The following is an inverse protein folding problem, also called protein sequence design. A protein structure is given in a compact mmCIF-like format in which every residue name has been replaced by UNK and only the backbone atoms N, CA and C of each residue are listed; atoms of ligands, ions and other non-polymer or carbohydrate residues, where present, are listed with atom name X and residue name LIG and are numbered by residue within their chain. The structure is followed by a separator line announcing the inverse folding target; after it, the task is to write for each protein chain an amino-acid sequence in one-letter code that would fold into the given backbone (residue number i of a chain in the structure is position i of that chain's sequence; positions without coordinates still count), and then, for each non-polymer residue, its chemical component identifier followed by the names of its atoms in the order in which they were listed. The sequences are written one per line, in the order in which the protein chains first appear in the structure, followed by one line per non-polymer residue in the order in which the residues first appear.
data_IF_356353819258
#
_entry.id   IF_356353819258
#
_cell.length_a   1.000
_cell.length_b   1.000
_cell.length_c   1.000
_cell.angle_alpha   90.00
_cell.angle_beta   90.00
_cell.angle_gamma   90.00
#
_symmetry.space_group_name_H-M   'P 1'
#
loop_
_entity.id
_entity.type
_entity.pdbx_description
1 polymer ?
#
# COMPACT_ATOMS: atom_id res chain seq x y z
N UNK A 1 -78.47 -8.85 -18.08
CA UNK A 1 -77.59 -8.46 -17.28
C UNK A 1 -76.45 -10.11 -16.56
N UNK A 2 -76.07 -10.12 -17.68
CA UNK A 2 -75.29 -11.66 -17.53
C UNK A 2 -74.00 -11.50 -18.33
N UNK A 3 -73.55 -10.41 -19.01
CA UNK A 3 -72.15 -10.23 -19.72
C UNK A 3 -70.80 -9.67 -18.85
N UNK A 4 -71.20 -8.82 -17.67
CA UNK A 4 -70.62 -8.39 -16.62
C UNK A 4 -69.86 -9.32 -15.99
N UNK A 5 -70.13 -10.57 -15.41
CA UNK A 5 -69.99 -11.15 -14.61
C UNK A 5 -68.82 -11.94 -15.33
N UNK A 6 -68.82 -12.60 -16.30
CA UNK A 6 -68.01 -13.61 -16.82
C UNK A 6 -66.56 -12.68 -17.33
N UNK A 7 -66.61 -11.53 -17.52
CA UNK A 7 -65.30 -10.68 -17.51
C UNK A 7 -64.61 -10.56 -15.95
N UNK A 8 -65.15 -10.48 -15.09
CA UNK A 8 -64.60 -10.46 -13.73
C UNK A 8 -63.58 -11.74 -13.19
N UNK A 9 -64.75 -13.02 -13.67
CA UNK A 9 -63.82 -14.25 -13.28
C UNK A 9 -62.64 -14.38 -14.18
N UNK A 10 -62.29 -13.91 -15.06
CA UNK A 10 -61.20 -14.36 -16.28
C UNK A 10 -60.32 -12.86 -15.55
N UNK A 11 -60.16 -11.25 -15.41
CA UNK A 11 -59.55 -11.22 -14.53
C UNK A 11 -58.25 -11.62 -13.44
N UNK A 12 -59.41 -12.16 -12.41
CA UNK A 12 -58.94 -12.59 -11.09
C UNK A 12 -58.25 -14.07 -11.36
N UNK A 13 -58.25 -14.81 -12.07
CA UNK A 13 -57.43 -15.73 -12.60
C UNK A 13 -56.15 -15.41 -13.11
N UNK A 14 -55.91 -14.33 -13.41
CA UNK A 14 -54.38 -13.99 -14.55
C UNK A 14 -53.53 -13.13 -13.04
N UNK A 15 -54.03 -12.81 -11.86
CA UNK A 15 -53.17 -11.99 -11.03
C UNK A 15 -52.48 -13.22 -9.71
N UNK A 16 -52.39 -14.31 -10.30
CA UNK A 16 -52.12 -15.60 -9.08
C UNK A 16 -50.86 -16.23 -9.80
N UNK A 17 -50.31 -15.65 -10.87
CA UNK A 17 -49.03 -16.76 -11.57
C UNK A 17 -47.85 -16.20 -11.35
N UNK A 18 -47.38 -14.82 -11.19
CA UNK A 18 -46.06 -14.92 -11.36
C UNK A 18 -45.95 -13.50 -10.50
N UNK A 19 -44.85 -14.28 -9.49
CA UNK A 19 -44.09 -13.66 -8.27
C UNK A 19 -43.16 -15.53 -7.68
N UNK A 20 -43.01 -16.09 -8.37
CA UNK A 20 -41.34 -16.80 -8.37
C UNK A 20 -39.78 -16.03 -8.15
N UNK A 21 -40.24 -15.11 -7.49
CA UNK A 21 -38.80 -14.43 -7.32
C UNK A 21 -37.54 -15.56 -6.29
N UNK A 22 -36.89 -16.42 -7.31
CA UNK A 22 -35.99 -17.16 -6.92
C UNK A 22 -34.96 -15.99 -5.57
N UNK A 23 -35.16 -15.89 -4.50
CA UNK A 23 -33.84 -15.38 -3.81
C UNK A 23 -33.05 -16.85 -3.68
N UNK A 24 -31.62 -15.53 -3.89
CA UNK A 24 -30.66 -16.41 -3.90
C UNK A 24 -30.30 -16.69 -2.58
N UNK A 25 -30.08 -17.87 -1.99
CA UNK A 25 -29.96 -17.88 -0.42
C UNK A 25 -28.19 -17.79 0.15
N UNK A 26 -27.80 -16.87 -1.09
CA UNK A 26 -26.66 -16.12 -0.56
C UNK A 26 -26.84 -14.75 -0.05
N UNK A 27 -27.84 -13.85 -0.22
CA UNK A 27 -27.98 -12.67 0.24
C UNK A 27 -28.88 -12.60 1.79
N UNK A 28 -29.21 -13.55 2.29
CA UNK A 28 -29.65 -13.75 3.22
C UNK A 28 -28.52 -13.89 4.05
N UNK A 29 -27.86 -14.55 3.86
CA UNK A 29 -26.26 -14.58 5.09
C UNK A 29 -25.51 -13.44 4.95
N UNK A 30 -26.01 -12.43 4.32
CA UNK A 30 -25.12 -11.26 4.54
C UNK A 30 -25.68 -9.71 4.79
N UNK A 31 -26.92 -10.33 4.89
CA UNK A 31 -27.64 -9.14 5.53
C UNK A 31 -27.71 -9.66 6.83
N UNK A 32 -27.87 -10.65 7.68
CA UNK A 32 -27.85 -10.97 8.99
C UNK A 32 -26.41 -10.65 9.60
N UNK A 33 -25.39 -11.19 8.91
CA UNK A 33 -23.67 -10.91 9.18
C UNK A 33 -23.60 -9.11 9.44
N UNK A 34 -24.68 -8.33 8.84
CA UNK A 34 -24.85 -6.77 8.96
C UNK A 34 -25.23 -6.47 10.12
N UNK A 35 -26.41 -7.28 10.94
CA UNK A 35 -27.04 -6.97 11.81
C UNK A 35 -26.59 -7.35 13.10
N UNK A 36 -25.53 -8.38 12.94
CA UNK A 36 -24.80 -8.99 14.50
C UNK A 36 -23.77 -8.24 14.83
N UNK A 37 -23.21 -7.73 13.80
CA UNK A 37 -21.73 -7.22 14.10
C UNK A 37 -21.85 -5.09 13.92
N UNK A 38 -22.36 -4.65 15.10
CA UNK A 38 -22.27 -3.51 15.60
C UNK A 38 -22.14 -2.15 14.94
N UNK A 39 -23.17 -2.12 14.55
CA UNK A 39 -23.22 -0.67 13.84
C UNK A 39 -23.44 0.74 15.49
N UNK A 40 -22.20 -0.14 16.13
CA UNK A 40 -22.01 0.62 17.31
C UNK A 40 -20.73 1.15 18.12
N UNK A 41 -20.14 1.97 16.84
CA UNK A 41 -19.08 2.58 17.25
C UNK A 41 -18.69 4.00 16.10
N UNK A 42 -19.84 4.37 16.54
CA UNK A 42 -19.36 6.09 16.01
C UNK A 42 -19.35 6.87 16.92
N UNK A 43 -18.08 6.47 17.72
CA UNK A 43 -17.59 7.19 18.65
C UNK A 43 -16.81 8.52 18.58
N UNK A 44 -17.89 10.11 18.06
CA UNK A 44 -17.49 11.02 17.85
C UNK A 44 -16.54 11.74 19.15
N UNK A 45 -16.12 11.04 20.00
CA UNK A 45 -15.06 11.24 21.10
C UNK A 45 -14.04 10.31 20.84
N UNK A 46 -13.52 9.46 20.24
CA UNK A 46 -12.24 8.62 19.94
C UNK A 46 -11.70 9.33 20.87
N UNK A 47 -11.45 8.79 22.14
CA UNK A 47 -9.85 9.36 22.99
C UNK A 47 -8.57 9.12 22.01
N UNK A 48 -7.74 9.62 21.14
CA UNK A 48 -7.06 9.12 19.79
C UNK A 48 -5.84 8.20 21.08
N UNK A 49 -6.08 6.61 20.07
CA UNK A 49 -5.39 5.78 20.59
C UNK A 49 -4.05 6.28 20.38
N UNK A 50 -3.10 6.51 21.47
CA UNK A 50 -1.76 6.64 22.09
C UNK A 50 -0.62 6.41 20.64
N UNK A 51 -0.89 7.26 19.90
CA UNK A 51 -0.21 6.99 18.90
C UNK A 51 -0.32 6.60 16.99
N UNK A 52 -1.29 6.83 16.76
CA UNK A 52 -1.54 7.25 15.84
C UNK A 52 -1.23 8.46 15.04
N UNK A 53 -0.17 8.25 14.66
CA UNK A 53 1.12 9.39 13.73
C UNK A 53 0.11 9.77 12.30
N UNK A 54 -1.14 10.50 12.45
CA UNK A 54 -1.52 11.78 11.50
C UNK A 54 -1.25 12.92 11.21
N UNK A 55 -0.65 12.61 9.85
CA UNK A 55 -0.11 14.01 9.28
C UNK A 55 -0.95 14.37 8.20
N UNK A 56 -1.44 15.89 9.00
CA UNK A 56 -2.78 17.07 8.62
C UNK A 56 -1.36 17.90 7.22
N UNK A 57 -1.43 18.08 6.06
CA UNK A 57 -1.21 19.18 5.48
C UNK A 57 -2.12 20.04 4.45
N UNK A 58 -1.82 21.38 4.68
CA UNK A 58 -2.86 21.87 3.63
C UNK A 58 -1.68 22.59 2.94
N UNK A 59 -2.09 22.66 1.78
CA UNK A 59 -1.14 23.49 0.66
C UNK A 59 -2.34 24.53 -0.31
N UNK A 60 -1.86 25.92 -0.64
CA UNK A 60 -2.26 26.41 -0.94
C UNK A 60 -2.29 26.63 -2.47
N UNK A 61 -2.80 26.38 -3.46
CA UNK A 61 -2.82 26.45 -4.91
C UNK A 61 -3.19 27.44 -5.76
N UNK A 62 -1.88 28.38 -6.48
CA UNK A 62 -2.40 28.90 -6.62
C UNK A 62 -2.12 29.00 -8.34
N UNK A 63 -2.76 29.82 -9.31
CA UNK A 63 -2.84 29.60 -11.14
C UNK A 63 -2.47 30.33 -11.87
N UNK A 64 -1.69 30.49 -13.00
CA UNK A 64 -1.67 31.40 -13.55
C UNK A 64 -2.77 30.95 -15.02
N UNK A 65 -3.30 32.56 -15.19
CA UNK A 65 -4.49 32.04 -16.49
C UNK A 65 -3.74 33.05 -17.72
N UNK A 66 -3.34 33.70 -17.36
CA UNK A 66 -2.57 34.34 -18.42
C UNK A 66 -0.81 34.36 -18.28
N UNK A 67 -0.08 34.52 -19.20
CA UNK A 67 1.30 33.74 -19.45
C UNK A 67 1.72 35.36 -19.28
N UNK A 68 2.62 35.50 -18.25
CA UNK A 68 3.05 36.60 -17.85
C UNK A 68 2.11 37.64 -16.79
N UNK A 69 1.44 37.51 -16.36
CA UNK A 69 0.37 37.99 -15.50
C UNK A 69 0.71 37.38 -14.01
N UNK A 70 0.42 37.74 -13.45
CA UNK A 70 0.70 37.15 -11.60
C UNK A 70 -0.03 35.50 -11.62
N UNK A 71 0.35 35.22 -10.40
CA UNK A 71 -0.78 33.52 -10.06
C UNK A 71 -2.01 34.32 -9.11
N UNK A 72 -2.75 33.70 -9.10
CA UNK A 72 -3.92 33.80 -8.59
C UNK A 72 -4.29 33.03 -7.88
N UNK A 73 -5.31 32.93 -7.24
CA UNK A 73 -5.90 31.84 -6.00
C UNK A 73 -6.57 30.72 -6.87
N UNK A 74 -6.14 29.35 -6.53
CA UNK A 74 -6.96 28.48 -7.36
C UNK A 74 -7.88 27.74 -6.24
N UNK A 75 -7.43 27.63 -5.01
CA UNK A 75 -8.19 26.78 -3.79
C UNK A 75 -7.23 26.19 -3.28
N UNK A 76 -7.79 25.06 -1.97
CA UNK A 76 -6.67 24.32 -1.32
C UNK A 76 -6.84 22.53 -1.85
N UNK A 77 -5.42 22.34 -1.43
CA UNK A 77 -5.53 20.96 -1.18
C UNK A 77 -5.27 20.66 0.25
N UNK A 78 -5.69 19.19 0.57
CA UNK A 78 -6.06 18.87 2.16
C UNK A 78 -5.10 17.09 1.90
N UNK A 79 -4.20 17.15 2.39
CA UNK A 79 -3.27 15.70 2.20
C UNK A 79 -3.83 15.34 3.96
N UNK A 80 -4.21 14.04 3.79
CA UNK A 80 -4.10 13.77 5.24
C UNK A 80 -3.15 11.79 5.00
N UNK A 81 -2.64 12.11 5.79
CA UNK A 81 -1.47 10.90 5.61
C UNK A 81 -1.45 9.97 6.82
N UNK A 82 -2.09 8.83 7.28
CA UNK A 82 -2.13 8.30 8.51
C UNK A 82 -1.36 7.18 8.60
N UNK A 83 -0.75 6.60 9.76
CA UNK A 83 0.14 5.36 9.48
C UNK A 83 -0.18 4.52 9.01
N UNK A 84 -1.75 3.80 9.90
CA UNK A 84 -3.06 2.88 9.32
C UNK A 84 -2.81 2.29 7.87
N UNK A 85 -3.20 3.98 7.56
CA UNK A 85 -3.41 3.70 5.73
C UNK A 85 -2.90 3.81 4.78
N UNK A 86 -2.33 2.81 3.95
CA UNK A 86 -1.37 2.85 2.92
C UNK A 86 -1.59 3.90 1.64
N UNK A 87 -2.39 4.42 1.77
CA UNK A 87 -2.96 5.47 0.71
C UNK A 87 -3.02 6.63 1.26
N UNK A 88 -2.67 8.06 1.40
CA UNK A 88 -2.98 9.50 1.63
C UNK A 88 -4.28 9.66 0.60
N UNK A 89 -5.13 10.25 1.76
CA UNK A 89 -6.30 10.78 1.42
C UNK A 89 -5.87 12.19 0.96
N UNK A 90 -6.30 12.66 -0.23
CA UNK A 90 -6.19 14.02 -1.16
C UNK A 90 -7.51 14.51 -0.64
N UNK A 91 -8.01 15.86 -0.47
CA UNK A 91 -9.49 16.65 -0.71
C UNK A 91 -8.91 17.77 -1.14
N UNK A 92 -9.49 18.45 -2.17
CA UNK A 92 -9.86 19.90 -2.69
C UNK A 92 -10.86 20.68 -2.02
N UNK A 93 -10.47 21.69 -1.47
CA UNK A 93 -11.67 22.63 -1.51
C UNK A 93 -11.57 24.21 -1.69
N UNK A 94 -12.17 25.24 -1.69
CA UNK A 94 -12.09 26.33 -2.10
C UNK A 94 -11.62 26.67 -3.57
N UNK A 95 -12.42 25.85 -3.92
CA UNK A 95 -12.18 25.83 -5.43
C UNK A 95 -12.86 27.09 -6.23
N UNK A 96 -12.03 28.02 -7.09
CA UNK A 96 -13.55 29.33 -8.10
C UNK A 96 -14.13 28.62 -8.50
N UNK A 97 -15.48 29.34 -8.70
CA UNK A 97 -16.06 28.93 -9.83
C UNK A 97 -15.65 29.66 -10.84
N UNK A 98 -15.30 29.21 -11.71
CA UNK A 98 -15.14 29.83 -13.41
C UNK A 98 -15.70 30.71 -13.92
N UNK A 99 -15.41 32.20 -13.97
CA UNK A 99 -16.07 33.42 -14.36
C UNK A 99 -16.16 33.37 -15.92
N UNK A 100 -16.95 34.09 -16.61
CA UNK A 100 -16.79 34.32 -17.81
C UNK A 100 -15.31 34.90 -18.91
N UNK A 101 -14.87 35.52 -17.16
CA UNK A 101 -13.69 36.30 -17.85
C UNK A 101 -12.53 35.42 -17.77
N UNK A 102 -12.60 34.40 -16.73
CA UNK A 102 -11.52 33.45 -16.45
C UNK A 102 -12.18 32.22 -17.67
N UNK A 103 -12.72 31.88 -17.89
CA UNK A 103 -12.89 31.30 -19.36
C UNK A 103 -12.79 31.51 -20.33
N UNK A 104 -12.98 32.89 -20.99
CA UNK A 104 -12.02 33.63 -21.63
C UNK A 104 -10.87 33.49 -21.72
N UNK A 105 -9.75 33.98 -20.67
CA UNK A 105 -8.37 33.57 -20.55
C UNK A 105 -8.04 32.11 -20.69
N UNK A 106 -8.86 31.25 -20.28
CA UNK A 106 -8.51 29.64 -20.90
C UNK A 106 -8.36 29.75 -22.19
N UNK A 107 -9.53 30.02 -22.81
CA UNK A 107 -9.80 29.90 -23.97
C UNK A 107 -8.67 30.46 -25.11
N UNK A 108 -8.19 31.92 -24.27
CA UNK A 108 -6.68 32.25 -25.23
C UNK A 108 -5.94 31.50 -24.75
N UNK A 109 -5.69 31.00 -23.58
CA UNK A 109 -4.51 29.83 -23.44
C UNK A 109 -4.67 29.02 -24.66
N UNK A 110 -5.55 28.40 -24.50
CA UNK A 110 -5.92 27.05 -25.49
C UNK A 110 -5.94 27.63 -27.18
N UNK A 111 -6.51 28.51 -27.45
CA UNK A 111 -6.13 29.23 -28.89
C UNK A 111 -4.64 29.16 -28.85
N UNK A 112 -4.17 29.65 -28.31
CA UNK A 112 -2.20 30.01 -28.23
C UNK A 112 -1.42 28.97 -28.15
N UNK A 113 -2.35 27.62 -28.33
CA UNK A 113 -1.30 26.69 -27.71
C UNK A 113 -0.33 26.83 -26.28
N UNK A 114 -0.88 27.46 -25.17
CA UNK A 114 0.23 27.71 -24.07
C UNK A 114 -0.61 26.61 -22.97
N UNK A 115 0.11 26.75 -21.85
CA UNK A 115 0.52 25.96 -20.41
C UNK A 115 -0.65 26.98 -19.93
N UNK A 116 -1.32 26.17 -18.80
CA UNK A 116 -1.67 26.38 -17.70
C UNK A 116 -0.94 26.02 -17.00
N UNK A 117 -0.65 26.74 -15.41
CA UNK A 117 0.19 26.92 -14.70
C UNK A 117 -0.21 27.05 -13.02
N UNK A 118 0.32 25.58 -12.58
CA UNK A 118 -0.16 25.83 -11.18
C UNK A 118 0.78 25.97 -10.10
N UNK A 119 1.39 26.38 -9.00
CA UNK A 119 1.98 26.52 -7.44
C UNK A 119 1.66 26.41 -6.82
N UNK A 120 1.88 25.65 -5.32
CA UNK A 120 2.02 25.57 -4.26
C UNK A 120 3.73 26.17 -3.49
N UNK A 121 3.65 26.64 -2.29
CA UNK A 121 4.43 26.68 -1.41
C UNK A 121 5.22 25.31 -0.83
N UNK A 122 6.64 25.03 -1.01
CA UNK A 122 7.28 24.14 -0.50
C UNK A 122 6.74 23.35 1.14
N UNK A 123 6.66 24.64 1.67
CA UNK A 123 6.52 24.41 3.29
C UNK A 123 5.27 25.42 3.52
N UNK A 124 4.36 24.96 3.37
CA UNK A 124 3.04 25.62 3.61
C UNK A 124 2.86 26.34 5.06
N UNK A 125 3.81 26.02 6.06
CA UNK A 125 3.83 26.92 7.19
C UNK A 125 4.99 27.74 7.47
N UNK A 126 5.86 28.23 6.26
CA UNK A 126 6.81 28.92 6.37
C UNK A 126 6.48 30.12 4.94
N UNK A 127 5.90 31.41 5.07
CA UNK A 127 5.21 32.16 4.30
C UNK A 127 6.71 32.50 3.38
N UNK A 128 7.64 32.69 3.50
CA UNK A 128 9.29 32.99 3.04
C UNK A 128 9.57 31.35 1.87
N UNK A 129 8.71 30.25 1.91
CA UNK A 129 9.18 29.19 1.22
C UNK A 129 9.02 29.54 0.08
N UNK A 130 9.58 28.66 -0.93
CA UNK A 130 10.16 28.67 -2.15
C UNK A 130 8.64 28.27 -2.54
N UNK A 131 8.60 27.97 -3.92
CA UNK A 131 6.99 27.67 -4.41
C UNK A 131 7.27 26.92 -5.77
N UNK A 132 6.98 25.14 -5.34
CA UNK A 132 6.86 24.88 -6.42
C UNK A 132 6.15 24.73 -7.82
N UNK A 133 6.25 24.71 -9.20
CA UNK A 133 5.38 25.28 -10.53
C UNK A 133 5.92 23.81 -11.15
N UNK A 134 4.00 23.87 -11.62
CA UNK A 134 4.04 22.68 -12.61
C UNK A 134 3.43 23.86 -13.68
N UNK A 135 3.17 22.50 -15.14
CA UNK A 135 2.72 23.42 -16.06
C UNK A 135 2.30 22.06 -17.05
N UNK A 136 0.98 22.22 -17.72
CA UNK A 136 0.19 21.07 -18.83
C UNK A 136 -0.21 22.31 -19.91
N UNK A 137 -0.06 21.35 -20.71
CA UNK A 137 -0.83 22.11 -22.24
C UNK A 137 -2.29 22.35 -22.00
N UNK A 138 -2.60 23.22 -22.73
CA UNK A 138 -3.94 23.54 -22.21
C UNK A 138 -4.55 23.22 -22.92
N UNK A 139 -4.35 22.49 -24.42
CA UNK A 139 -5.23 21.03 -25.18
C UNK A 139 -5.75 20.29 -24.50
N UNK A 140 -4.11 19.55 -23.88
CA UNK A 140 -4.60 18.50 -22.83
C UNK A 140 -5.54 18.43 -22.32
N UNK A 141 -5.63 19.58 -21.29
CA UNK A 141 -6.78 19.48 -20.10
C UNK A 141 -7.71 20.02 -20.71
N UNK A 142 -7.89 21.00 -22.09
CA UNK A 142 -9.30 21.13 -22.35
C UNK A 142 -10.01 19.90 -23.66
N UNK A 143 -9.24 18.78 -23.45
CA UNK A 143 -9.56 17.24 -24.22
C UNK A 143 -10.25 17.05 -23.00
N UNK A 144 -9.40 16.75 -22.12
CA UNK A 144 -10.10 15.96 -20.36
C UNK A 144 -11.42 16.84 -19.63
N UNK A 145 -11.79 18.26 -20.69
CA UNK A 145 -12.76 19.10 -20.09
C UNK A 145 -12.46 19.55 -18.61
N UNK A 146 -11.29 19.80 -18.32
CA UNK A 146 -10.89 20.24 -16.97
C UNK A 146 -10.51 19.43 -15.54
N UNK A 147 -10.71 18.27 -15.99
CA UNK A 147 -10.84 16.95 -15.13
C UNK A 147 -9.24 17.25 -15.11
N UNK A 148 -8.79 17.53 -13.83
CA UNK A 148 -6.93 17.55 -13.23
C UNK A 148 -7.14 16.39 -12.59
N UNK A 149 -5.86 15.90 -12.50
CA UNK A 149 -5.10 14.43 -11.69
C UNK A 149 -3.70 14.80 -11.42
N UNK A 150 -3.39 15.37 -10.48
CA UNK A 150 -2.11 15.97 -9.51
C UNK A 150 -1.89 14.71 -8.71
N UNK A 151 -0.40 14.17 -9.34
CA UNK A 151 0.18 14.05 -8.01
C UNK A 151 1.26 14.69 -7.54
N UNK A 152 1.37 14.54 -5.50
CA UNK A 152 2.22 15.53 -5.19
C UNK A 152 3.03 14.62 -4.26
N UNK A 153 4.54 15.25 -4.70
CA UNK A 153 5.36 14.30 -4.24
C UNK A 153 5.88 15.20 -2.94
N UNK A 154 5.78 14.41 -2.01
CA UNK A 154 6.11 14.63 -0.35
C UNK A 154 7.57 14.06 -0.45
N UNK A 155 8.21 14.83 0.70
CA UNK A 155 9.30 14.87 1.21
C UNK A 155 9.23 13.55 2.98
N UNK A 156 9.82 12.90 2.96
CA UNK A 156 9.70 12.01 4.14
C UNK A 156 9.14 13.37 5.62
N UNK A 157 9.66 14.83 5.36
CA UNK A 157 8.98 15.73 6.97
C UNK A 157 8.23 16.54 6.10
N UNK A 158 7.07 15.93 5.47
CA UNK A 158 5.46 16.34 4.69
C UNK A 158 5.71 18.05 3.72
N UNK A 159 7.34 18.41 3.56
CA UNK A 159 7.37 19.30 2.74
C UNK A 159 7.11 18.69 1.19
N UNK A 160 6.80 19.22 0.41
CA UNK A 160 6.07 19.47 -0.89
C UNK A 160 7.35 19.23 -1.70
N UNK A 161 7.84 18.29 -2.60
CA UNK A 161 9.22 18.59 -3.80
C UNK A 161 8.92 18.71 -5.38
N UNK A 162 7.85 17.98 -5.70
CA UNK A 162 7.18 17.92 -6.98
C UNK A 162 5.47 18.37 -6.77
N UNK A 163 5.27 19.03 -8.05
CA UNK A 163 3.69 18.92 -8.28
C UNK A 163 3.89 17.95 -9.64
N UNK A 164 3.38 17.23 -9.86
CA UNK A 164 3.22 16.68 -11.27
C UNK A 164 1.76 16.90 -11.87
N UNK A 165 1.59 17.02 -13.18
CA UNK A 165 0.26 17.37 -13.31
C UNK A 165 -0.07 15.96 -14.44
N UNK A 166 -1.09 14.65 -14.15
CA UNK A 166 -1.01 13.34 -15.01
C UNK A 166 -2.10 14.17 -16.49
N UNK A 167 -2.03 14.20 -17.20
CA UNK A 167 -2.88 13.76 -18.58
C UNK A 167 -2.39 12.74 -19.47
N UNK A 168 -3.51 12.24 -20.13
CA UNK A 168 -2.89 11.49 -21.36
C UNK A 168 -2.66 12.59 -22.46
N UNK A 169 -1.19 11.77 -22.82
CA UNK A 169 -0.70 12.73 -23.80
C UNK A 169 -1.57 12.46 -25.66
N UNK A 170 -1.49 13.85 -25.56
CA UNK A 170 -2.32 14.08 -27.16
C UNK A 170 -1.24 14.46 -28.17
N UNK A 171 -1.38 13.78 -29.31
CA UNK A 171 -0.62 13.97 -30.38
C UNK A 171 -1.13 15.55 -30.57
N UNK A 172 -0.06 16.82 -31.48
CA UNK A 172 -0.12 17.70 -31.84
C UNK A 172 -1.17 18.01 -32.97
N UNK A 173 -1.94 17.23 -33.61
CA UNK A 173 -2.90 17.25 -34.70
C UNK A 173 -4.18 16.84 -33.94
N UNK A 174 -4.15 15.85 -33.29
CA UNK A 174 -5.02 15.77 -32.19
C UNK A 174 -5.45 16.53 -31.15
N UNK A 175 -4.67 17.59 -30.59
CA UNK A 175 -4.41 18.44 -29.70
C UNK A 175 -5.25 20.05 -30.62
N UNK A 176 -4.97 19.91 -31.73
CA UNK A 176 -5.73 21.34 -32.77
C UNK A 176 -6.66 20.78 -32.85
N UNK A 177 -7.54 19.39 -32.66
CA UNK A 177 -8.86 19.67 -32.70
C UNK A 177 -9.79 19.80 -31.48
N UNK A 178 -9.30 19.97 -30.35
CA UNK A 178 -9.34 20.75 -29.06
C UNK A 178 -9.09 22.31 -29.22
N UNK A 179 -8.42 23.29 -30.04
CA UNK A 179 -7.97 24.36 -29.54
C UNK A 179 -9.01 24.87 -29.90
N UNK A 180 -10.42 25.16 -30.71
CA UNK A 180 -11.56 25.71 -30.67
C UNK A 180 -12.70 25.38 -29.61
N UNK A 181 -12.79 24.59 -28.63
CA UNK A 181 -13.22 23.71 -27.99
C UNK A 181 -14.19 24.99 -26.93
N UNK A 182 -15.13 24.98 -26.71
CA UNK A 182 -15.62 26.02 -25.73
C UNK A 182 -15.68 25.91 -24.31
N UNK A 183 -14.92 26.18 -23.71
CA UNK A 183 -15.12 26.09 -21.99
C UNK A 183 -16.32 26.40 -21.06
N UNK A 184 -17.42 26.87 -21.68
CA UNK A 184 -18.72 27.51 -21.30
C UNK A 184 -19.15 26.16 -20.52
N UNK A 185 -19.45 26.82 -19.27
CA UNK A 185 -19.99 25.58 -17.90
C UNK A 185 -19.15 24.66 -17.93
N UNK A 186 -18.17 24.45 -18.01
CA UNK A 186 -17.06 23.52 -17.30
C UNK A 186 -16.72 24.06 -16.24
N UNK A 187 -16.34 23.14 -15.39
CA UNK A 187 -15.65 23.68 -14.04
C UNK A 187 -14.78 22.28 -14.15
N UNK A 188 -13.31 22.65 -12.78
CA UNK A 188 -12.39 21.94 -12.59
C UNK A 188 -12.80 20.90 -12.03
N UNK A 189 -12.34 19.86 -11.81
CA UNK A 189 -12.91 18.89 -11.60
C UNK A 189 -11.17 17.76 -10.73
N UNK A 190 -10.61 18.37 -9.88
CA UNK A 190 -9.09 18.33 -9.17
C UNK A 190 -9.37 16.84 -8.67
N UNK A 191 -8.65 15.66 -8.95
CA UNK A 191 -8.37 14.33 -8.24
C UNK A 191 -6.41 14.57 -8.10
N UNK A 192 -6.47 14.25 -6.71
CA UNK A 192 -5.14 13.71 -5.97
C UNK A 192 -4.71 12.61 -5.56
N UNK A 193 -3.63 12.33 -5.95
CA UNK A 193 -2.44 11.23 -5.56
C UNK A 193 -1.55 11.55 -4.78
N UNK A 194 -0.67 10.92 -4.11
CA UNK A 194 0.54 11.57 -2.95
C UNK A 194 1.09 10.21 -3.11
N UNK A 195 2.53 10.59 -3.40
CA UNK A 195 3.83 10.22 -3.41
C UNK A 195 4.70 10.46 -2.45
N UNK A 196 4.96 9.40 -1.90
CA UNK A 196 6.18 10.05 -0.44
C UNK A 196 7.61 8.94 -0.96
N UNK A 197 8.70 9.88 -0.57
CA UNK A 197 9.68 9.11 -0.47
C UNK A 197 9.72 7.85 -0.36
N UNK A 198 10.12 6.62 -0.68
CA UNK A 198 10.20 5.49 -0.41
C UNK A 198 11.96 5.03 -0.07
N UNK A 199 12.29 4.24 0.89
CA UNK A 199 13.60 3.58 1.08
C UNK A 199 14.30 2.99 0.06
N UNK A 200 15.01 3.69 -0.54
CA UNK A 200 16.44 2.72 -1.71
C UNK A 200 16.76 1.11 -0.99
N UNK A 201 17.01 0.19 -2.29
CA UNK A 201 17.35 -1.04 -1.69
C UNK A 201 18.84 -0.48 -0.85
N UNK A 202 19.33 -0.99 0.20
CA UNK A 202 20.58 -1.03 0.83
C UNK A 202 21.19 -2.49 0.62
N UNK A 203 22.21 -2.56 0.19
CA UNK A 203 23.13 -3.50 -0.20
C UNK A 203 23.26 -4.71 1.59
N UNK A 204 23.13 -5.61 1.15
CA UNK A 204 23.23 -6.84 2.14
C UNK A 204 24.59 -6.31 3.23
N UNK A 205 24.43 -5.76 4.53
CA UNK A 205 25.80 -5.63 5.05
C UNK A 205 26.44 -6.85 5.25
N UNK A 206 25.91 -8.03 5.51
CA UNK A 206 26.63 -9.62 4.94
C UNK A 206 26.30 -10.09 3.98
N UNK A 207 27.26 -10.26 3.22
CA UNK A 207 27.37 -10.96 1.64
C UNK A 207 27.68 -12.65 2.32
N UNK A 208 26.51 -13.02 2.22
CA UNK A 208 26.60 -14.29 2.53
C UNK A 208 27.02 -14.69 1.39
N UNK A 209 28.21 -15.20 0.47
CA UNK A 209 28.84 -16.35 0.11
C UNK A 209 28.09 -17.09 -0.36
N UNK A 210 26.76 -17.17 -0.58
CA UNK A 210 26.79 -18.44 -1.49
C UNK A 210 27.74 -18.95 -2.00
N UNK A 211 28.56 -19.89 -1.77
CA UNK A 211 29.62 -20.95 -2.67
C UNK A 211 28.66 -21.25 -3.54
N UNK A 212 28.20 -20.79 -4.83
CA UNK A 212 28.22 -20.94 -5.95
C UNK A 212 29.06 -21.65 -6.26
N UNK A 213 29.01 -23.09 -6.41
CA UNK A 213 30.23 -23.87 -6.94
C UNK A 213 30.03 -23.30 -8.20
N UNK A 214 31.72 -22.93 -8.56
CA UNK A 214 32.15 -22.60 -9.56
C UNK A 214 31.52 -23.19 -10.24
N UNK A 215 30.78 -22.26 -11.87
CA UNK A 215 29.93 -23.39 -12.98
C UNK A 215 31.29 -24.14 -13.44
N UNK A 216 30.74 -25.11 -13.93
CA UNK A 216 31.55 -26.01 -14.22
C UNK A 216 32.43 -25.75 -15.33
N UNK A 217 33.57 -26.02 -14.99
CA UNK A 217 34.65 -25.31 -16.01
C UNK A 217 35.82 -24.30 -15.61
N UNK A 218 35.48 -23.28 -14.42
CA UNK A 218 36.14 -22.62 -13.34
C UNK A 218 37.01 -23.16 -12.48
N UNK A 219 38.04 -23.06 -12.32
CA UNK A 219 38.47 -23.42 -11.03
C UNK A 219 38.82 -22.43 -10.29
N UNK A 220 37.85 -22.58 -8.99
CA UNK A 220 38.22 -21.27 -7.53
C UNK A 220 39.89 -21.26 -7.59
N UNK A 221 40.13 -19.84 -7.67
CA UNK A 221 41.51 -19.35 -7.38
C UNK A 221 41.30 -19.59 -5.85
N UNK A 222 42.97 -20.88 -6.00
CA UNK A 222 42.91 -20.81 -4.50
C UNK A 222 43.20 -19.62 -3.77
N UNK A 223 42.97 -18.75 -2.45
CA UNK A 223 43.40 -17.41 -1.91
C UNK A 223 44.54 -18.13 -1.41
N UNK A 224 45.82 -17.67 -1.91
CA UNK A 224 47.10 -17.85 -1.00
C UNK A 224 46.76 -17.27 0.31
N UNK A 225 47.01 -18.11 1.30
CA UNK A 225 46.68 -17.99 2.70
C UNK A 225 45.62 -18.17 3.46
N UNK A 226 45.86 -19.86 3.50
CA UNK A 226 44.88 -20.44 4.78
C UNK A 226 45.09 -22.34 4.63
N UNK A 227 45.94 -22.20 5.74
CA UNK A 227 46.16 -23.42 6.09
C UNK A 227 44.82 -24.60 5.98
N UNK A 228 45.25 -25.72 5.49
CA UNK A 228 44.78 -27.22 5.58
C UNK A 228 44.31 -27.40 6.57
N UNK A 229 42.77 -26.77 7.03
CA UNK A 229 41.86 -27.44 7.59
C UNK A 229 41.33 -28.63 6.33
N UNK A 230 41.29 -30.12 7.57
CA UNK A 230 40.66 -30.74 6.43
C UNK A 230 39.70 -30.82 6.61
N UNK A 231 38.68 -30.18 5.52
CA UNK A 231 36.95 -30.45 5.27
C UNK A 231 36.56 -31.75 5.86
N UNK A 232 36.10 -31.36 7.10
CA UNK A 232 34.77 -32.01 7.57
C UNK A 232 33.79 -32.23 7.22
N UNK A 233 34.18 -33.05 5.71
CA UNK A 233 33.11 -33.71 5.07
C UNK A 233 32.11 -34.34 6.13
N UNK A 234 30.50 -33.43 5.74
CA UNK A 234 29.33 -34.36 6.53
C UNK A 234 29.23 -35.63 6.55
N UNK A 235 30.10 -36.50 7.12
CA UNK A 235 29.64 -38.09 7.06
C UNK A 235 28.10 -38.07 7.13
N UNK A 236 27.13 -38.81 6.22
CA UNK A 236 26.22 -39.25 6.78
C UNK A 236 26.22 -39.95 8.12
N UNK A 237 25.57 -39.67 9.29
CA UNK A 237 24.98 -40.26 10.77
C UNK A 237 25.22 -42.04 10.59
N UNK A 238 24.15 -42.68 9.17
CA UNK A 238 24.86 -43.99 9.22
C UNK A 238 25.90 -44.65 8.90
N UNK A 239 26.90 -44.01 8.33
CA UNK A 239 28.15 -43.98 7.87
C UNK A 239 28.99 -44.22 9.27
N UNK A 240 29.07 -42.75 10.41
CA UNK A 240 29.50 -42.99 11.54
C UNK A 240 29.02 -43.83 12.17
N UNK A 241 27.67 -44.24 12.49
CA UNK A 241 27.55 -45.20 13.41
C UNK A 241 27.37 -46.57 12.80
N UNK A 242 27.24 -46.86 11.43
CA UNK A 242 26.78 -48.39 11.10
C UNK A 242 26.84 -49.51 12.07
N UNK A 243 28.02 -49.04 13.09
CA UNK A 243 28.48 -50.72 13.89
C UNK A 243 27.98 -50.58 15.42
N UNK A 244 27.25 -49.34 15.80
CA UNK A 244 25.78 -49.49 16.50
C UNK A 244 24.91 -49.86 16.31
N UNK A 245 24.70 -49.24 14.92
CA UNK A 245 23.40 -49.27 14.60
C UNK A 245 23.27 -51.21 14.50
N UNK A 246 23.94 -51.81 13.93
CA UNK A 246 23.87 -53.24 13.24
C UNK A 246 23.48 -54.11 14.59
N UNK A 247 24.29 -54.02 15.57
CA UNK A 247 24.23 -55.00 16.52
C UNK A 247 22.75 -54.34 17.24
N UNK A 248 22.44 -53.47 17.35
CA UNK A 248 21.32 -52.98 17.73
C UNK A 248 20.04 -53.77 17.21
N UNK A 249 19.66 -53.49 15.80
CA UNK A 249 19.07 -54.66 14.91
C UNK A 249 19.14 -55.73 15.00
N UNK A 250 20.39 -56.53 15.01
CA UNK A 250 20.25 -57.80 15.16
C UNK A 250 19.82 -58.07 16.58
N UNK A 251 20.32 -57.54 17.95
CA UNK A 251 19.82 -57.97 19.01
C UNK A 251 17.87 -57.65 19.21
N UNK A 252 17.91 -56.75 17.87
CA UNK A 252 16.22 -56.62 17.73
C UNK A 252 15.38 -57.64 17.13
N UNK A 253 15.84 -58.44 16.01
CA UNK A 253 15.84 -59.27 15.30
C UNK A 253 15.64 -60.88 15.94
N UNK A 254 17.12 -61.07 16.31
CA UNK A 254 17.12 -62.38 17.03
C UNK A 254 17.04 -62.50 18.79
N UNK A 255 17.00 -61.53 19.64
CA UNK A 255 17.48 -61.17 21.12
C UNK A 255 15.86 -61.20 21.39
N UNK A 256 14.89 -61.69 21.07
CA UNK A 256 13.49 -61.53 21.66
C UNK A 256 13.38 -62.98 22.23
N UNK A 257 14.19 -63.53 22.93
CA UNK A 257 13.68 -64.58 23.92
C UNK A 257 14.62 -64.54 25.21
N UNK A 258 14.27 -64.81 26.24
CA UNK A 258 14.15 -64.71 27.46
C UNK A 258 16.08 -64.03 28.31
N UNK A 259 15.18 -63.44 29.37
CA UNK A 259 15.77 -63.44 31.33
C UNK A 259 16.63 -62.01 31.70
N UNK A 260 15.65 -61.48 32.41
CA UNK A 260 16.63 -60.85 33.54
C UNK A 260 17.75 -59.83 33.64
N UNK A 261 17.65 -58.78 34.45
CA UNK A 261 18.40 -57.81 34.30
C UNK A 261 20.06 -57.96 35.55
N UNK A 262 20.96 -58.11 35.31
CA UNK A 262 22.25 -58.39 36.30
C UNK A 262 22.52 -57.39 37.02
N UNK A 263 21.57 -57.87 38.52
CA UNK A 263 21.66 -56.74 39.59
C UNK A 263 23.67 -57.47 40.02
N UNK A 264 23.84 -55.98 40.66
CA UNK A 264 25.33 -56.39 41.75
C UNK A 264 26.28 -55.77 40.94
N UNK A 265 27.47 -54.52 41.20
CA UNK A 265 26.46 -54.19 42.87
C UNK A 265 28.43 -53.39 43.11
N UNK A 266 28.29 -52.06 43.87
CA UNK A 266 29.32 -51.52 44.18
C UNK A 266 30.05 -50.44 43.60
N UNK A 267 30.35 -49.41 44.40
CA UNK A 267 30.53 -48.39 45.63
C UNK A 267 31.01 -47.18 45.46
N UNK A 268 31.22 -46.06 46.24
CA UNK A 268 30.33 -45.64 47.28
C UNK A 268 31.17 -44.09 47.15
N UNK A 269 30.00 -43.37 48.13
CA UNK A 269 30.38 -42.11 48.76
C UNK A 269 30.40 -40.71 47.82
N UNK A 270 29.00 -40.28 48.18
CA UNK A 270 28.78 -39.38 49.14
C UNK A 270 29.59 -37.77 49.55
N UNK A 271 29.11 -36.64 49.07
CA UNK A 271 29.92 -35.97 49.62
C UNK A 271 29.27 -34.70 48.65
N UNK A 272 27.76 -34.20 48.95
CA UNK A 272 27.81 -32.60 49.11
C UNK A 272 26.87 -32.52 50.38
N UNK A 273 27.18 -31.48 51.12
CA UNK A 273 26.51 -30.18 51.11
C UNK A 273 26.84 -29.05 51.54
N UNK A 274 25.91 -27.92 50.16
CA UNK A 274 26.29 -26.86 50.62
C UNK A 274 25.06 -26.00 52.23
N UNK A 275 25.77 -25.81 52.70
CA UNK A 275 24.96 -24.17 52.80
C UNK A 275 25.12 -23.08 52.63
N UNK A 276 24.46 -21.86 52.42
CA UNK A 276 24.67 -20.79 51.89
C UNK A 276 24.85 -19.75 53.37
N UNK A 277 25.71 -18.24 53.71
CA UNK A 277 25.33 -17.62 54.23
C UNK A 277 26.42 -16.56 54.49
N UNK A 278 26.04 -15.11 54.39
CA UNK A 278 26.22 -14.22 55.03
C UNK A 278 27.91 -13.33 54.65
N UNK A 279 27.15 -12.19 53.93
CA UNK A 279 28.47 -11.32 54.75
C UNK A 279 28.24 -10.27 55.46
N UNK A 280 29.32 -10.46 56.30
CA UNK A 280 29.49 -9.20 57.05
C UNK A 280 30.98 -9.13 57.48
N UNK A 281 30.94 -7.55 57.51
CA UNK A 281 32.88 -6.33 57.76
C UNK A 281 34.06 -7.40 57.68
N UNK A 282 34.68 -6.28 57.44
CA UNK A 282 35.15 -4.78 58.00
C UNK A 282 35.77 -4.02 57.22
#
# INVERSE_FOLDING_TARGET
MARVWSLLLVLAATALLTDFVTADPREVENAELKEEFGDDFEDEHAIPALGELEQHLKFELEHQLVVGEGFTSRGVVEIVATASSPKPKVSFSSLPTLSDDDVEKLEKLLRQDRHYMVRAKVDPADPNSPYVVTSVPMCMLAAMRLREDFAFHLSDSGKLVAIEYLTPYLAADACAEHQARSLKGVRFGPFGTVLKAQAGPTPPKNIMVKRDRAPQGVKPVQSEGGEDQPEEENQSFLRKYWYVILPIVVMSLFGGDGGAPPSGGAGGAGGAPAPAAGGRRR
#
